data_IF_892682050774
#
_entry.id   IF_892682050774
#
_cell.length_a   1.000
_cell.length_b   1.000
_cell.length_c   1.000
_cell.angle_alpha   90.00
_cell.angle_beta   90.00
_cell.angle_gamma   90.00
#
_symmetry.space_group_name_H-M   'P 1'
#
loop_
_entity.id
_entity.type
_entity.pdbx_description
1 polymer ?
#
# COMPACT_ATOMS: atom_id res chain seq x y z
N UNK A 1 30.66 40.28 24.93
CA UNK A 1 30.51 41.34 24.44
C UNK A 1 30.36 40.87 22.53
N UNK A 2 28.91 40.77 22.36
CA UNK A 2 28.20 40.46 21.09
C UNK A 2 26.95 40.29 20.98
N UNK A 3 26.29 41.18 20.57
CA UNK A 3 24.48 41.63 20.56
C UNK A 3 24.00 40.73 19.51
N UNK A 4 22.87 40.23 19.87
CA UNK A 4 21.77 39.58 18.98
C UNK A 4 21.47 40.60 18.06
N UNK A 5 20.86 40.15 16.68
CA UNK A 5 20.09 41.26 16.06
C UNK A 5 18.64 40.75 15.94
N UNK A 6 18.29 41.86 16.25
CA UNK A 6 17.02 42.62 15.63
C UNK A 6 15.85 42.07 15.48
N UNK A 7 15.02 41.74 16.17
CA UNK A 7 13.27 41.01 15.96
C UNK A 7 12.68 42.41 14.41
N UNK A 8 12.17 41.72 14.06
CA UNK A 8 11.12 41.64 12.67
C UNK A 8 9.84 42.55 13.31
N UNK A 9 9.37 43.21 13.40
CA UNK A 9 8.12 43.59 13.53
C UNK A 9 7.17 43.98 12.19
N UNK A 10 5.39 43.14 12.32
CA UNK A 10 4.93 43.23 10.92
C UNK A 10 5.10 44.80 10.64
N UNK A 11 4.46 45.19 9.46
CA UNK A 11 3.78 46.58 9.37
C UNK A 11 2.17 46.54 9.31
N UNK A 12 1.56 47.67 9.73
CA UNK A 12 0.51 48.28 10.30
C UNK A 12 -0.55 47.78 8.67
N UNK A 13 -1.80 48.05 9.26
CA UNK A 13 -3.04 48.11 8.09
C UNK A 13 -2.61 49.37 7.13
N UNK A 14 -2.78 48.91 5.65
CA UNK A 14 -3.19 49.99 4.60
C UNK A 14 -4.29 51.08 4.40
N UNK A 15 -4.20 52.14 3.97
CA UNK A 15 -5.55 53.41 4.37
C UNK A 15 -6.33 53.10 3.46
N UNK A 16 -7.66 53.32 3.91
CA UNK A 16 -9.14 53.10 3.33
C UNK A 16 -8.84 54.10 2.11
N UNK A 17 -10.04 53.91 0.76
CA UNK A 17 -10.31 54.56 0.06
C UNK A 17 -11.59 55.20 0.05
N UNK A 18 -11.66 56.22 -0.04
CA UNK A 18 -12.98 57.04 0.15
C UNK A 18 -13.50 57.59 -1.29
N UNK A 19 -13.82 57.29 -2.64
CA UNK A 19 -14.38 57.99 -3.49
C UNK A 19 -15.82 57.69 -3.77
N UNK A 20 -16.46 59.01 -3.37
CA UNK A 20 -17.27 59.77 -3.88
C UNK A 20 -17.95 59.44 -5.08
N UNK A 21 -19.37 59.16 -4.74
CA UNK A 21 -20.81 58.97 -5.98
C UNK A 21 -20.41 59.37 -7.31
N UNK A 22 -20.55 58.39 -8.27
CA UNK A 22 -21.16 58.99 -9.59
C UNK A 22 -22.22 58.50 -9.88
N UNK A 23 -23.29 59.33 -10.17
CA UNK A 23 -25.09 59.51 -10.58
C UNK A 23 -24.75 59.03 -12.07
N UNK A 24 -25.06 57.57 -12.52
CA UNK A 24 -25.79 57.18 -13.39
C UNK A 24 -26.63 56.96 -13.93
N UNK A 25 -27.82 57.81 -15.40
CA UNK A 25 -28.84 57.66 -15.45
C UNK A 25 -29.28 56.41 -15.79
N UNK A 26 -30.29 55.87 -15.16
CA UNK A 26 -31.10 54.84 -15.62
C UNK A 26 -31.87 54.30 -17.33
N UNK A 27 -31.21 53.88 -18.31
CA UNK A 27 -32.57 53.41 -19.65
C UNK A 27 -32.91 51.63 -18.84
N UNK A 28 -33.98 52.19 -19.00
CA UNK A 28 -34.99 50.90 -18.80
C UNK A 28 -34.73 49.79 -20.05
N UNK A 29 -33.96 48.64 -19.68
CA UNK A 29 -34.55 47.77 -20.73
C UNK A 29 -35.17 46.09 -19.51
N UNK A 30 -36.55 46.15 -20.04
CA UNK A 30 -37.33 45.09 -19.42
C UNK A 30 -37.27 44.07 -20.45
N UNK A 31 -36.19 43.41 -19.51
CA UNK A 31 -35.55 42.11 -19.97
C UNK A 31 -36.73 40.90 -19.35
N UNK A 32 -37.37 40.20 -20.06
CA UNK A 32 -38.37 39.31 -19.53
C UNK A 32 -37.74 37.56 -18.38
N UNK A 33 -36.98 38.38 -17.42
CA UNK A 33 -36.46 37.02 -16.71
C UNK A 33 -37.12 35.57 -17.10
N UNK A 34 -37.26 34.96 -18.02
CA UNK A 34 -37.73 33.83 -17.73
C UNK A 34 -36.98 33.24 -16.97
N UNK A 35 -37.88 31.96 -16.45
CA UNK A 35 -37.06 31.42 -14.73
C UNK A 35 -35.86 30.27 -15.58
N UNK A 36 -34.60 30.95 -15.19
CA UNK A 36 -33.92 29.57 -15.28
C UNK A 36 -33.74 28.85 -14.41
N UNK A 37 -34.57 27.68 -15.85
CA UNK A 37 -34.47 26.15 -15.11
C UNK A 37 -33.11 26.08 -15.20
N UNK A 38 -32.20 25.85 -14.03
CA UNK A 38 -31.05 25.33 -13.88
C UNK A 38 -31.43 23.16 -13.88
N UNK A 39 -30.71 23.01 -14.68
CA UNK A 39 -30.97 21.69 -15.16
C UNK A 39 -30.50 21.04 -13.53
N UNK A 40 -30.96 19.85 -12.79
CA UNK A 40 -30.43 19.14 -12.01
C UNK A 40 -29.20 19.19 -12.16
N UNK A 41 -27.94 19.79 -11.19
CA UNK A 41 -26.78 18.69 -11.23
C UNK A 41 -26.73 17.33 -11.62
N UNK A 42 -26.12 16.91 -12.65
CA UNK A 42 -25.82 15.45 -13.18
C UNK A 42 -25.37 14.79 -11.61
N UNK A 43 -25.72 14.49 -11.07
CA UNK A 43 -25.82 13.30 -9.75
C UNK A 43 -24.06 12.81 -10.55
N UNK A 44 -22.82 12.77 -10.02
CA UNK A 44 -22.14 12.31 -10.36
C UNK A 44 -22.38 10.86 -9.45
N UNK A 45 -22.15 9.30 -10.10
CA UNK A 45 -22.82 8.65 -9.04
C UNK A 45 -21.44 8.09 -8.34
N UNK A 46 -21.71 8.09 -6.59
CA UNK A 46 -20.68 7.90 -6.23
C UNK A 46 -20.00 6.70 -6.31
N UNK A 47 -18.75 6.90 -5.98
CA UNK A 47 -17.60 5.90 -6.39
C UNK A 47 -17.91 4.36 -5.37
N UNK A 48 -17.57 3.74 -6.49
CA UNK A 48 -17.52 2.33 -5.29
C UNK A 48 -16.56 1.53 -5.48
N UNK A 49 -16.04 0.74 -4.22
CA UNK A 49 -15.34 -0.71 -3.92
C UNK A 49 -15.94 -1.74 -3.51
N UNK A 50 -15.36 -3.11 -4.74
CA UNK A 50 -16.15 -3.89 -4.22
C UNK A 50 -17.51 -4.35 -4.48
N UNK A 51 -17.92 -3.43 -5.36
CA UNK A 51 -19.70 -3.47 -5.45
C UNK A 51 -20.36 -2.57 -4.04
N UNK A 52 -19.70 -2.26 -3.23
CA UNK A 52 -20.16 -0.89 -2.67
C UNK A 52 -20.40 0.51 -2.59
N UNK A 53 -21.10 1.14 -2.63
CA UNK A 53 -21.05 2.73 -2.39
C UNK A 53 -20.05 3.30 -1.37
N UNK A 54 -18.95 4.16 -1.64
CA UNK A 54 -17.74 4.51 -0.94
C UNK A 54 -18.54 5.61 0.24
N UNK A 55 -18.31 5.25 1.19
CA UNK A 55 -18.63 6.24 2.78
C UNK A 55 -17.77 7.14 2.90
N UNK A 56 -16.58 7.11 2.34
CA UNK A 56 -15.48 7.53 2.26
C UNK A 56 -14.74 7.98 1.10
N UNK A 57 -14.22 9.18 0.33
CA UNK A 57 -13.67 9.51 -1.06
C UNK A 57 -12.90 10.37 -0.71
N UNK A 58 -11.92 10.53 -1.92
CA UNK A 58 -10.12 10.93 -1.92
C UNK A 58 -11.33 11.93 -3.25
N UNK A 59 -10.08 12.55 -3.75
CA UNK A 59 -9.87 13.40 -5.26
C UNK A 59 -9.14 12.62 -6.22
N UNK A 60 -8.65 13.34 -7.45
CA UNK A 60 -7.66 13.00 -8.40
C UNK A 60 -5.95 13.43 -7.57
N UNK A 61 -5.99 13.78 -6.83
CA UNK A 61 -4.46 13.86 -5.76
C UNK A 61 -4.43 13.41 -5.11
N UNK A 62 -2.94 13.54 -4.30
CA UNK A 62 -2.86 13.21 -3.33
C UNK A 62 -3.48 13.14 -1.87
N UNK A 63 -4.27 12.81 -1.35
CA UNK A 63 -5.03 12.78 -0.17
C UNK A 63 -4.38 12.09 0.95
N UNK A 64 -5.45 12.13 1.98
CA UNK A 64 -5.13 11.50 3.78
C UNK A 64 -6.36 11.08 4.01
N UNK A 65 -6.82 9.85 3.53
CA UNK A 65 -7.67 9.22 4.09
C UNK A 65 -7.94 8.36 5.25
N UNK A 66 -8.80 9.01 6.74
CA UNK A 66 -8.93 8.47 7.60
C UNK A 66 -10.65 7.57 7.80
N UNK A 67 -10.36 6.25 8.01
CA UNK A 67 -11.55 5.55 7.99
C UNK A 67 -11.57 5.61 9.53
N UNK A 68 -13.21 4.92 10.15
CA UNK A 68 -13.64 4.93 11.89
C UNK A 68 -13.35 4.02 12.12
N UNK A 69 -13.62 3.62 13.02
CA UNK A 69 -13.63 2.31 14.08
C UNK A 69 -14.72 1.26 13.81
N UNK A 70 -15.34 1.96 12.72
CA UNK A 70 -16.56 0.63 12.14
C UNK A 70 -16.59 0.35 10.36
N UNK A 71 -17.04 -0.51 10.23
CA UNK A 71 -16.95 -0.93 8.69
C UNK A 71 -17.22 0.13 7.56
N UNK A 72 -16.17 0.78 6.95
CA UNK A 72 -15.94 1.52 5.93
C UNK A 72 -15.93 1.04 4.81
N UNK A 73 -15.96 1.88 3.50
CA UNK A 73 -16.33 1.79 2.25
C UNK A 73 -15.09 3.20 1.24
N UNK A 74 -14.05 2.98 1.37
CA UNK A 74 -12.76 3.94 1.48
C UNK A 74 -12.39 3.64 -0.22
N UNK A 75 -12.65 4.88 -1.08
CA UNK A 75 -12.35 5.06 -2.47
C UNK A 75 -11.15 6.38 -2.51
N UNK A 76 -10.05 5.95 -2.78
CA UNK A 76 -8.66 6.79 -3.49
C UNK A 76 -9.26 7.95 -4.75
N UNK A 77 -9.40 7.36 -5.69
CA UNK A 77 -9.27 7.71 -6.83
C UNK A 77 -7.76 7.79 -7.47
N UNK A 78 -7.49 8.98 -7.23
CA UNK A 78 -6.21 9.11 -8.29
C UNK A 78 -5.36 9.52 -7.58
N UNK A 79 -4.15 9.41 -7.58
CA UNK A 79 -2.97 10.22 -6.94
C UNK A 79 -2.15 9.17 -5.76
N UNK A 80 -1.41 9.98 -5.22
CA UNK A 80 -0.42 9.01 -4.24
C UNK A 80 -1.13 9.31 -2.74
N UNK A 81 -2.35 8.18 -2.45
CA UNK A 81 -3.03 8.31 -1.10
C UNK A 81 -2.39 7.60 0.22
N UNK A 82 -2.47 8.53 1.33
CA UNK A 82 -2.43 7.97 2.88
C UNK A 82 -3.88 7.34 3.14
N UNK A 83 -3.74 5.97 2.96
CA UNK A 83 -5.57 5.60 3.77
C UNK A 83 -5.17 4.84 5.35
N UNK A 84 -6.05 4.77 5.96
CA UNK A 84 -5.97 4.46 7.09
C UNK A 84 -7.53 3.71 7.74
N UNK A 85 -7.63 2.62 7.83
CA UNK A 85 -9.07 2.17 8.05
C UNK A 85 -9.45 2.07 9.72
N UNK A 86 -8.17 2.17 10.71
CA UNK A 86 -8.86 2.50 11.99
C UNK A 86 -9.85 1.57 12.56
N UNK A 87 -10.15 -0.08 12.07
CA UNK A 87 -10.70 -0.58 12.97
C UNK A 87 -12.04 -1.25 11.67
N UNK A 88 -12.72 -1.77 12.52
CA UNK A 88 -13.71 -2.42 11.50
C UNK A 88 -13.48 -3.24 10.44
N UNK A 89 -14.54 -4.38 9.51
CA UNK A 89 -14.28 -4.58 8.35
C UNK A 89 -13.91 -3.38 6.60
N UNK A 90 -12.73 -3.16 6.68
CA UNK A 90 -12.98 -2.16 5.32
C UNK A 90 -13.01 -2.58 4.02
N UNK A 91 -13.42 -2.05 3.29
CA UNK A 91 -13.30 -2.34 1.79
C UNK A 91 -12.57 -1.15 1.38
N UNK A 92 -11.59 -1.12 1.09
CA UNK A 92 -10.62 -0.18 0.59
C UNK A 92 -10.41 -0.44 -0.93
N UNK A 93 -10.62 1.07 -1.92
CA UNK A 93 -9.75 0.83 -3.53
C UNK A 93 -8.80 2.14 -3.24
N UNK A 94 -7.39 2.20 -3.56
CA UNK A 94 -6.52 3.24 -4.03
C UNK A 94 -7.40 3.96 -4.92
N UNK A 95 -7.16 2.75 -6.12
CA UNK A 95 -7.51 3.52 -7.41
C UNK A 95 -6.52 3.55 -8.04
N UNK A 96 -5.68 5.10 -8.53
CA UNK A 96 -4.53 5.13 -9.43
C UNK A 96 -3.47 5.95 -9.42
N UNK A 97 -2.34 5.72 -9.35
CA UNK A 97 -1.21 5.94 -8.44
C UNK A 97 -0.68 5.07 -7.58
N UNK A 98 0.22 5.10 -6.72
CA UNK A 98 0.50 4.76 -5.74
C UNK A 98 0.52 5.05 -4.15
N UNK A 99 -0.32 3.90 -3.61
CA UNK A 99 -0.82 4.24 -2.57
C UNK A 99 -0.41 3.36 -0.86
N UNK A 100 -0.27 4.19 0.39
CA UNK A 100 0.26 3.33 1.41
C UNK A 100 -1.29 3.24 2.16
N UNK A 101 -1.67 2.04 2.13
CA UNK A 101 -2.89 1.04 2.82
C UNK A 101 -2.12 0.42 4.09
N UNK A 102 -3.29 1.20 5.33
CA UNK A 102 -2.93 0.39 6.67
C UNK A 102 -3.97 0.51 7.35
N UNK A 103 -4.26 -1.17 7.32
CA UNK A 103 -5.39 -1.50 7.53
C UNK A 103 -5.35 -2.15 9.17
N UNK A 104 -3.96 -2.21 9.78
CA UNK A 104 -3.30 -3.23 11.02
C UNK A 104 -4.33 -3.03 12.19
N UNK A 105 -5.07 -2.18 12.45
CA UNK A 105 -5.91 -2.10 13.02
C UNK A 105 -7.32 -2.72 13.45
N UNK A 106 -7.49 -3.48 11.86
CA UNK A 106 -9.06 -3.78 11.80
C UNK A 106 -9.12 -5.09 11.75
N UNK A 107 -9.86 -5.72 11.32
CA UNK A 107 -10.69 -7.06 12.38
C UNK A 107 -10.57 -7.76 10.65
N UNK A 108 -9.98 -7.44 9.66
CA UNK A 108 -9.80 -7.89 8.71
C UNK A 108 -10.70 -7.14 7.34
N UNK A 109 -10.19 -7.24 5.86
CA UNK A 109 -10.40 -6.07 5.13
C UNK A 109 -10.17 -6.60 3.69
N UNK A 110 -11.12 -5.97 2.83
CA UNK A 110 -10.93 -6.51 1.45
C UNK A 110 -9.72 -4.90 0.92
N UNK A 111 -9.09 -5.46 0.12
CA UNK A 111 -8.58 -4.31 -0.71
C UNK A 111 -7.60 -4.27 -1.69
N UNK A 112 -8.25 -3.30 -2.91
CA UNK A 112 -7.26 -3.05 -4.24
C UNK A 112 -6.81 -1.94 -4.28
N UNK A 113 -5.48 -2.36 -4.23
CA UNK A 113 -4.38 -1.12 -4.48
C UNK A 113 -4.68 -0.77 -5.60
N UNK A 114 -4.41 -0.53 -6.76
CA UNK A 114 -5.21 -0.17 -7.45
C UNK A 114 -3.86 -0.26 -9.07
N UNK A 115 -3.14 0.91 -9.54
CA UNK A 115 -1.73 1.02 -10.22
C UNK A 115 -1.11 1.62 -10.10
N UNK A 116 0.11 1.46 -10.30
CA UNK A 116 1.15 2.31 -9.41
C UNK A 116 1.83 1.33 -8.35
N UNK A 117 2.61 1.83 -7.38
CA UNK A 117 3.22 1.23 -6.59
C UNK A 117 2.62 1.18 -5.35
N UNK A 118 2.09 0.34 -4.92
CA UNK A 118 1.04 0.53 -3.32
C UNK A 118 2.03 -0.55 -2.36
N UNK A 119 1.82 0.42 -1.27
CA UNK A 119 2.44 -0.42 0.41
C UNK A 119 1.41 -0.75 1.25
N UNK A 120 0.98 -2.03 1.25
CA UNK A 120 -0.02 -2.02 1.98
C UNK A 120 0.38 -3.07 3.44
N UNK A 121 -0.15 -2.46 4.58
CA UNK A 121 -0.07 -3.69 5.54
C UNK A 121 -1.33 -3.99 6.44
N UNK A 122 -1.32 -5.23 6.33
CA UNK A 122 -2.75 -6.03 6.40
C UNK A 122 -3.07 -5.93 8.18
N UNK A 123 -4.26 -6.37 8.31
CA UNK A 123 -4.26 -6.68 9.60
C UNK A 123 -4.07 -7.68 10.65
N UNK A 124 -4.28 -8.25 11.83
CA UNK A 124 -4.55 -9.51 12.50
C UNK A 124 -5.65 -10.54 12.07
N UNK A 125 -6.99 -10.08 11.12
CA UNK A 125 -7.74 -10.18 11.04
C UNK A 125 -7.71 -10.97 9.69
N UNK A 126 -8.86 -11.69 9.05
CA UNK A 126 -8.57 -12.54 7.75
C UNK A 126 -8.64 -11.74 6.65
N UNK A 127 -7.69 -11.13 5.57
CA UNK A 127 -7.46 -10.24 4.50
C UNK A 127 -7.66 -10.46 3.89
N UNK A 128 -8.14 -10.20 2.45
CA UNK A 128 -8.33 -10.06 0.97
C UNK A 128 -8.06 -8.74 0.05
N UNK A 129 -6.41 -8.90 -0.32
CA UNK A 129 -5.36 -8.34 -0.74
C UNK A 129 -4.94 -8.55 -1.98
N UNK A 130 -5.09 -7.37 -3.29
CA UNK A 130 -5.31 -7.40 -4.37
C UNK A 130 -4.28 -5.99 -4.77
N UNK A 131 -3.51 -5.89 -4.76
CA UNK A 131 -2.66 -4.48 -4.93
C UNK A 131 -2.99 -4.23 -6.81
N UNK A 132 -2.78 -5.36 -7.40
CA UNK A 132 -3.21 -5.40 -9.11
C UNK A 132 -1.51 -4.91 -9.86
N UNK A 133 -1.31 -3.53 -9.67
CA UNK A 133 -0.11 -3.02 -10.91
C UNK A 133 0.98 -2.27 -10.71
N UNK A 134 1.72 -2.90 -11.02
CA UNK A 134 3.04 -1.74 -10.43
C UNK A 134 3.78 -2.37 -9.64
N UNK A 135 5.17 -2.59 -8.86
CA UNK A 135 5.84 -2.78 -8.30
C UNK A 135 5.33 -2.48 -7.11
N UNK A 136 4.80 -3.69 -5.78
CA UNK A 136 4.26 -3.41 -4.76
C UNK A 136 5.04 -4.34 -3.44
N UNK A 137 4.55 -3.58 -2.28
CA UNK A 137 5.11 -3.53 -1.04
C UNK A 137 3.70 -4.29 0.05
N UNK A 138 4.07 -5.66 0.41
CA UNK A 138 2.87 -5.92 1.60
C UNK A 138 3.58 -6.11 2.67
N UNK A 139 3.18 -6.08 3.47
CA UNK A 139 3.58 -6.52 4.85
C UNK A 139 2.14 -7.35 5.43
N UNK A 140 2.94 -8.67 5.92
CA UNK A 140 2.09 -9.46 5.92
C UNK A 140 1.63 -9.54 7.59
N UNK A 141 0.85 -9.80 7.93
CA UNK A 141 0.09 -10.18 9.60
C UNK A 141 0.00 -11.25 9.73
N UNK A 142 -0.86 -11.70 10.85
CA UNK A 142 -1.24 -12.83 11.51
C UNK A 142 -3.20 -12.81 10.25
N UNK A 143 -3.45 -13.97 10.35
CA UNK A 143 -4.66 -14.23 9.78
C UNK A 143 -4.34 -15.37 9.47
N UNK A 144 -5.81 -15.52 8.04
CA UNK A 144 -5.64 -16.64 7.05
C UNK A 144 -6.14 -15.49 5.86
N UNK A 145 -5.02 -15.19 5.05
CA UNK A 145 -4.97 -13.92 4.29
C UNK A 145 -5.16 -14.09 2.65
N UNK A 146 -5.61 -14.14 1.72
CA UNK A 146 -5.53 -14.09 0.26
C UNK A 146 -4.81 -12.67 -0.14
N UNK A 147 -3.83 -13.00 -0.61
CA UNK A 147 -2.58 -12.41 -1.16
C UNK A 147 -2.26 -12.18 -2.75
N UNK A 148 -2.67 -10.92 -3.36
CA UNK A 148 -2.48 -11.00 -4.95
C UNK A 148 -1.60 -9.81 -5.43
N UNK A 149 0.05 -10.08 -5.60
CA UNK A 149 0.49 -8.93 -5.92
C UNK A 149 -0.17 -8.30 -7.57
N UNK A 150 -0.15 -8.96 -8.64
CA UNK A 150 -0.50 -9.36 -9.70
C UNK A 150 0.76 -8.67 -10.96
N UNK A 151 0.55 -7.69 -11.81
CA UNK A 151 1.86 -7.55 -12.48
C UNK A 151 2.31 -6.78 -11.67
N UNK A 152 3.80 -7.21 -11.82
CA UNK A 152 4.58 -6.59 -11.06
C UNK A 152 5.98 -7.51 -10.74
N UNK A 153 6.55 -6.48 -9.91
CA UNK A 153 7.80 -7.26 -8.96
C UNK A 153 7.02 -7.11 -7.55
N UNK A 154 6.41 -8.21 -7.04
CA UNK A 154 5.96 -7.65 -5.75
C UNK A 154 6.26 -8.64 -4.68
N UNK A 155 6.64 -7.77 -3.62
CA UNK A 155 7.42 -8.24 -2.35
C UNK A 155 6.35 -8.31 -0.95
N UNK A 156 6.75 -9.17 -0.71
CA UNK A 156 5.41 -9.68 0.46
C UNK A 156 6.76 -9.85 2.08
N UNK A 157 6.26 -9.31 2.89
CA UNK A 157 7.27 -8.88 3.78
C UNK A 157 6.70 -9.45 5.51
N UNK A 158 7.92 -10.16 5.91
CA UNK A 158 6.91 -10.65 7.29
C UNK A 158 7.61 -10.54 8.58
N UNK A 159 8.48 -9.32 8.20
CA UNK A 159 9.27 -8.56 9.51
C UNK A 159 8.80 -8.29 10.40
N UNK A 160 7.54 -7.66 10.19
CA UNK A 160 6.94 -7.07 11.30
C UNK A 160 6.57 -8.68 12.16
N UNK A 161 6.35 -9.84 12.05
CA UNK A 161 6.33 -10.79 12.91
C UNK A 161 7.29 -11.30 14.00
N UNK A 162 7.41 -11.22 15.27
CA UNK A 162 8.05 -11.35 16.01
C UNK A 162 8.18 -12.76 17.02
N UNK A 163 7.15 -13.72 15.97
CA UNK A 163 6.89 -14.97 17.02
C UNK A 163 8.55 -15.89 16.32
N UNK A 164 8.72 -16.95 16.95
CA UNK A 164 9.80 -17.86 16.97
C UNK A 164 9.51 -18.97 16.36
N UNK A 165 7.91 -19.65 15.92
CA UNK A 165 7.90 -20.93 15.12
C UNK A 165 8.22 -20.42 13.41
N UNK A 166 8.18 -21.50 12.88
CA UNK A 166 8.87 -21.68 11.92
C UNK A 166 8.16 -20.96 11.06
N UNK A 167 8.06 -19.78 9.94
CA UNK A 167 7.36 -19.31 8.68
C UNK A 167 8.08 -20.63 7.26
N UNK A 168 7.02 -20.78 7.05
CA UNK A 168 6.88 -21.71 5.47
C UNK A 168 6.31 -21.00 4.50
N UNK A 169 7.02 -20.45 3.22
CA UNK A 169 6.74 -20.09 1.92
C UNK A 169 6.92 -20.64 1.33
N UNK A 170 6.23 -20.84 0.10
CA UNK A 170 6.39 -21.32 -0.94
C UNK A 170 5.47 -20.71 -2.37
N UNK A 171 5.94 -20.17 -3.04
CA UNK A 171 5.75 -19.45 -4.37
C UNK A 171 4.86 -20.26 -5.12
N UNK A 172 6.06 -21.81 -5.56
CA UNK A 172 5.10 -22.22 -6.75
C UNK A 172 4.10 -22.85 -6.16
N UNK A 173 3.80 -23.27 -4.93
CA UNK A 173 2.02 -23.73 -4.67
C UNK A 173 1.46 -22.31 -4.04
N UNK A 174 1.82 -21.29 -4.29
CA UNK A 174 1.32 -19.81 -3.51
C UNK A 174 0.83 -19.99 -2.03
N UNK A 175 1.51 -20.60 -1.00
CA UNK A 175 1.34 -21.06 0.17
C UNK A 175 2.19 -20.10 0.90
N UNK A 176 1.83 -19.44 1.97
CA UNK A 176 2.42 -19.20 3.21
C UNK A 176 1.77 -19.75 4.54
N UNK A 177 3.15 -20.32 5.60
CA UNK A 177 2.43 -20.69 6.39
C UNK A 177 3.16 -20.10 7.53
N UNK A 178 2.71 -20.24 8.97
CA UNK A 178 3.41 -20.41 10.39
C UNK A 178 2.70 -19.03 11.10
N UNK A 179 1.94 -18.18 10.38
CA UNK A 179 1.34 -16.75 11.38
C UNK A 179 -0.32 -16.90 10.74
N UNK A 180 -0.82 -17.93 10.04
CA UNK A 180 -1.83 -17.85 9.31
C UNK A 180 -1.67 -19.32 8.31
N UNK A 181 -2.70 -19.18 7.51
CA UNK A 181 -2.71 -20.16 6.26
C UNK A 181 -3.05 -19.35 5.18
N UNK A 182 -1.95 -18.81 4.32
CA UNK A 182 -2.40 -17.54 3.85
C UNK A 182 -2.03 -18.18 1.84
N UNK A 183 -3.17 -17.72 1.05
CA UNK A 183 -2.44 -17.90 0.03
C UNK A 183 -2.22 -17.22 -0.91
N UNK A 184 -1.05 -16.82 -0.86
CA UNK A 184 -0.08 -15.93 -1.77
C UNK A 184 -0.24 -15.80 -3.61
N UNK A 185 -0.20 -15.23 -4.35
CA UNK A 185 -0.27 -15.30 -5.66
C UNK A 185 0.05 -14.12 -6.74
N UNK A 186 1.44 -13.97 -7.48
CA UNK A 186 2.02 -13.31 -8.08
C UNK A 186 3.18 -12.21 -7.07
N UNK A 187 3.44 -13.09 -6.35
CA UNK A 187 4.96 -12.20 -5.51
C UNK A 187 6.16 -13.05 -5.49
N UNK A 188 7.00 -12.07 -6.26
CA UNK A 188 8.35 -12.37 -6.55
C UNK A 188 9.28 -12.18 -5.48
N UNK A 189 9.21 -11.17 -4.48
CA UNK A 189 10.21 -11.26 -3.78
C UNK A 189 9.72 -11.23 -2.22
N UNK A 190 10.40 -12.15 -1.35
CA UNK A 190 9.87 -12.47 0.08
C UNK A 190 11.27 -12.25 1.37
N UNK A 191 10.67 -11.05 2.16
CA UNK A 191 11.49 -11.01 3.30
C UNK A 191 10.97 -11.93 4.51
N UNK A 192 11.54 -13.17 4.56
CA UNK A 192 11.35 -13.87 5.96
C UNK A 192 11.15 -13.24 7.33
N UNK A 193 10.72 -13.97 8.02
CA UNK A 193 10.58 -13.28 9.42
C UNK A 193 11.82 -13.56 9.90
N UNK A 194 12.46 -12.13 10.75
CA UNK A 194 13.54 -12.20 11.21
C UNK A 194 13.90 -12.83 12.79
N UNK A 195 12.73 -13.28 13.51
CA UNK A 195 12.77 -13.69 14.62
C UNK A 195 12.32 -15.22 14.46
N UNK A 196 12.33 -16.03 13.05
CA UNK A 196 12.00 -17.36 13.10
C UNK A 196 13.01 -17.94 12.14
N UNK A 197 13.31 -19.16 12.18
CA UNK A 197 13.97 -19.55 11.42
C UNK A 197 12.95 -19.71 10.00
N UNK A 198 13.20 -19.62 8.76
CA UNK A 198 12.18 -19.49 7.29
C UNK A 198 12.80 -20.99 6.66
N UNK A 199 11.38 -21.33 6.36
CA UNK A 199 11.06 -22.26 5.05
C UNK A 199 10.80 -21.64 3.88
N UNK A 200 11.81 -21.27 2.62
CA UNK A 200 11.20 -20.45 1.42
C UNK A 200 11.47 -21.36 0.54
N UNK A 201 10.65 -21.42 -0.70
CA UNK A 201 10.36 -21.94 -2.20
C UNK A 201 10.06 -21.09 -2.93
N UNK A 202 11.41 -20.34 -3.66
CA UNK A 202 11.00 -19.84 -5.19
C UNK A 202 9.92 -20.37 -5.89
N UNK A 203 9.91 -19.76 -7.09
CA UNK A 203 9.00 -20.47 -8.39
C UNK A 203 10.00 -20.36 -9.77
N UNK A 204 9.58 -20.33 -10.94
CA UNK A 204 10.05 -20.61 -12.17
C UNK A 204 10.44 -19.32 -12.46
N UNK A 205 10.25 -18.73 -11.74
CA UNK A 205 10.67 -17.30 -12.52
C UNK A 205 11.82 -16.44 -11.23
N UNK A 206 12.15 -15.31 -11.67
CA UNK A 206 13.36 -14.74 -10.89
C UNK A 206 12.61 -14.13 -9.83
N UNK A 207 13.34 -14.72 -8.40
CA UNK A 207 13.26 -14.36 -7.30
C UNK A 207 13.88 -13.80 -6.24
N UNK A 208 13.99 -12.93 -5.43
CA UNK A 208 14.42 -12.10 -4.50
C UNK A 208 13.97 -12.86 -3.13
N UNK A 209 14.72 -13.51 -2.22
CA UNK A 209 14.52 -14.35 -1.19
C UNK A 209 15.52 -14.12 -0.13
N UNK A 210 14.78 -13.68 0.79
CA UNK A 210 15.90 -12.68 1.84
C UNK A 210 15.23 -13.83 3.36
N UNK A 211 16.00 -14.40 3.94
CA UNK A 211 16.03 -14.66 5.36
C UNK A 211 15.80 -14.24 6.13
N UNK A 212 16.11 -14.46 7.58
CA UNK A 212 16.04 -13.87 9.39
C UNK A 212 17.07 -13.80 9.70
N UNK A 213 17.30 -13.40 11.40
CA UNK A 213 18.46 -13.91 11.73
C UNK A 213 18.60 -15.34 12.68
N UNK A 214 18.01 -16.73 12.34
CA UNK A 214 17.56 -17.64 12.55
C UNK A 214 18.47 -18.63 11.18
N UNK A 215 18.80 -19.76 11.62
CA UNK A 215 18.57 -21.11 10.31
C UNK A 215 17.40 -21.19 9.40
N UNK A 216 17.97 -20.42 8.11
CA UNK A 216 16.70 -20.61 7.32
C UNK A 216 17.26 -21.97 6.01
N UNK A 217 16.65 -22.33 5.47
CA UNK A 217 16.53 -22.92 4.00
C UNK A 217 15.36 -22.43 3.03
N UNK A 218 16.80 -22.09 1.82
CA UNK A 218 16.18 -21.27 1.09
C UNK A 218 16.20 -22.16 -0.30
N UNK A 219 15.18 -21.85 -1.15
CA UNK A 219 15.26 -23.03 -2.55
C UNK A 219 15.17 -21.69 -3.67
N UNK A 220 15.59 -21.49 -4.68
CA UNK A 220 15.10 -20.49 -5.62
C UNK A 220 14.26 -21.25 -6.67
N UNK A 221 14.64 -22.62 -6.83
CA UNK A 221 14.13 -23.08 -7.63
C UNK A 221 14.38 -22.87 -9.23
N UNK A 222 13.94 -22.16 -10.00
CA UNK A 222 13.62 -21.92 -11.81
C UNK A 222 13.97 -20.54 -11.99
N UNK A 223 14.91 -19.67 -12.70
CA UNK A 223 15.05 -18.83 -13.16
C UNK A 223 16.18 -17.70 -12.21
N UNK A 224 16.55 -16.79 -12.63
CA UNK A 224 17.92 -15.92 -12.17
C UNK A 224 17.58 -15.63 -10.45
N UNK A 225 18.18 -16.11 -9.48
CA UNK A 225 17.48 -16.26 -8.37
C UNK A 225 18.85 -14.89 -7.67
N UNK A 226 18.03 -14.28 -6.25
CA UNK A 226 18.78 -14.00 -5.74
C UNK A 226 18.13 -14.21 -4.33
N UNK A 227 19.34 -14.67 -3.63
CA UNK A 227 19.46 -15.78 -2.38
C UNK A 227 20.08 -15.17 -1.18
N UNK A 228 19.44 -14.62 -0.08
CA UNK A 228 20.38 -14.08 1.32
C UNK A 228 19.72 -14.52 2.75
N UNK A 229 20.63 -15.41 3.25
CA UNK A 229 20.78 -16.30 4.03
C UNK A 229 20.65 -15.32 5.74
N UNK A 230 21.10 -14.44 5.08
CA UNK A 230 21.29 -13.04 6.29
C UNK A 230 21.99 -13.91 7.53
N UNK A 231 21.68 -13.59 9.09
CA UNK A 231 22.31 -13.82 10.16
C UNK A 231 21.97 -15.49 10.05
N UNK A 232 22.74 -16.81 10.76
CA UNK A 232 22.40 -17.57 10.72
C UNK A 232 23.13 -18.94 10.54
N UNK A 233 22.74 -19.77 10.03
CA UNK A 233 23.66 -21.32 9.37
C UNK A 233 22.39 -21.54 8.76
N UNK A 234 22.38 -20.99 7.47
CA UNK A 234 21.35 -20.89 6.57
C UNK A 234 22.01 -21.90 5.47
N UNK A 235 20.93 -22.66 4.66
CA UNK A 235 21.15 -23.82 3.76
C UNK A 235 20.05 -22.65 2.55
N UNK A 236 21.50 -22.51 1.05
CA UNK A 236 20.99 -22.16 0.14
C UNK A 236 21.54 -22.96 -1.05
N UNK A 237 20.26 -23.05 -1.63
CA UNK A 237 20.23 -23.70 -3.14
C UNK A 237 19.57 -22.78 -4.33
N UNK A 238 19.91 -22.45 -5.31
CA UNK A 238 19.49 -21.16 -6.64
C UNK A 238 18.69 -22.17 -7.22
N UNK A 239 19.53 -22.96 -8.17
CA UNK A 239 18.34 -24.54 -8.61
C UNK A 239 18.89 -23.91 -10.20
N UNK A 240 18.38 -24.06 -11.22
CA UNK A 240 17.97 -23.82 -12.28
C UNK A 240 18.12 -22.53 -12.81
N UNK A 241 19.05 -21.98 -12.85
CA UNK A 241 19.46 -20.44 -13.69
C UNK A 241 20.80 -20.44 -13.46
N UNK A 242 21.11 -18.97 -13.33
CA UNK A 242 22.15 -18.34 -13.11
C UNK A 242 21.53 -17.32 -11.13
N UNK A 243 22.13 -17.87 -10.32
CA UNK A 243 21.82 -17.53 -9.36
C UNK A 243 23.19 -16.65 -8.31
N UNK A 244 22.58 -15.87 -7.54
CA UNK A 244 23.23 -15.01 -6.49
C UNK A 244 22.75 -15.15 -5.27
N UNK A 245 23.72 -16.10 -4.34
CA UNK A 245 23.68 -16.40 -3.25
C UNK A 245 24.42 -16.13 -2.33
N UNK A 246 24.10 -15.49 -1.39
CA UNK A 246 25.21 -14.56 0.06
C UNK A 246 24.42 -14.56 1.80
N UNK A 247 25.42 -14.73 2.12
CA UNK A 247 25.14 -14.76 3.39
C UNK A 247 25.02 -16.33 3.52
N UNK A 248 25.12 -17.76 2.79
CA UNK A 248 24.74 -19.20 3.09
C UNK A 248 25.71 -19.85 4.20
N UNK A 249 26.30 -20.91 4.71
CA UNK A 249 26.80 -21.52 5.27
C UNK A 249 26.95 -22.85 4.36
N UNK A 250 25.48 -23.15 4.16
CA UNK A 250 25.45 -23.98 3.29
C UNK A 250 25.15 -24.29 1.46
N UNK A 251 25.85 -24.05 0.66
CA UNK A 251 25.32 -23.18 -0.74
C UNK A 251 25.71 -24.30 -1.85
N UNK A 252 24.14 -24.53 -2.85
CA UNK A 252 24.46 -25.57 -4.03
C UNK A 252 23.60 -24.33 -5.08
N UNK A 253 24.28 -25.04 -6.04
CA UNK A 253 23.57 -24.81 -7.13
C UNK A 253 23.55 -22.70 -7.42
N UNK A 254 24.63 -22.36 -7.06
CA UNK A 254 24.75 -20.34 -7.16
C UNK A 254 25.81 -20.65 -8.02
N UNK A 255 26.19 -18.99 -8.49
CA UNK A 255 26.92 -19.08 -9.62
C UNK A 255 27.84 -18.08 -9.36
N UNK A 256 27.05 -17.03 -8.48
CA UNK A 256 28.74 -16.27 -7.81
C UNK A 256 29.82 -15.97 -7.94
#
# INVERSE_FOLDING_TARGET
MRSPPRSWRCPGPAPSYDESVKRAVLVGVLALVGPLLFPPASGASTPTCFGQPATIVGTSGNDNLQGTPGDDVIVGLGGFDGIFGNGGFDRICGGSGGSIIDVSADSGSKIAGGSGEDLVRGSPGSDRILTKGGPDGITASLGQDYVNGGPGEDTLNFVDISFHDRLTVDLQTGTATGYGSDTIVGIEDVYGAPAAPNRMTGDDGPNKLYGGHRKDVISGLGGDDYLDGRDGIDSLDGGDGTDTCVNGETVSNCEN
#
